data_IF_461569464714
#
_entry.id   IF_461569464714
#
_cell.length_a   1.000
_cell.length_b   1.000
_cell.length_c   1.000
_cell.angle_alpha   90.00
_cell.angle_beta   90.00
_cell.angle_gamma   90.00
#
_symmetry.space_group_name_H-M   'P 1'
#
loop_
_entity.id
_entity.type
_entity.pdbx_description
1 polymer ?
#
# COMPACT_ATOMS: atom_id res chain seq x y z
N UNK A 1 14.64 19.75 5.06
CA UNK A 1 13.30 20.31 6.01
C UNK A 1 11.89 20.11 4.58
N UNK A 2 11.15 19.37 4.95
CA UNK A 2 9.85 19.35 4.07
C UNK A 2 8.86 20.48 4.51
N UNK A 3 8.32 21.18 3.70
CA UNK A 3 7.64 22.46 3.59
C UNK A 3 6.29 22.20 2.83
N UNK A 4 6.22 21.80 1.69
CA UNK A 4 4.95 21.55 0.94
C UNK A 4 5.19 19.83 0.70
N UNK A 5 4.10 19.47 0.25
CA UNK A 5 4.09 18.63 -0.24
C UNK A 5 2.24 18.54 -1.56
N UNK A 6 3.08 18.09 -2.84
CA UNK A 6 2.38 17.46 -3.86
C UNK A 6 1.41 16.26 -3.92
N UNK A 7 0.18 15.62 -3.86
CA UNK A 7 -0.34 14.66 -3.71
C UNK A 7 -0.74 13.94 -4.89
N UNK A 8 -0.81 12.89 -5.65
CA UNK A 8 -1.52 12.37 -6.48
C UNK A 8 -2.77 12.12 -5.78
N UNK A 9 -4.13 11.95 -6.60
CA UNK A 9 -4.97 11.80 -5.76
C UNK A 9 -5.60 10.36 -5.64
N UNK A 10 -5.80 9.16 -7.08
CA UNK A 10 -6.25 8.49 -6.75
C UNK A 10 -4.80 6.95 -6.34
N UNK A 11 -5.10 6.08 -5.86
CA UNK A 11 -4.07 5.38 -5.25
C UNK A 11 -3.57 5.72 -4.13
N UNK A 12 -3.80 7.12 -4.09
CA UNK A 12 -2.84 7.79 -2.78
C UNK A 12 -3.66 8.24 -1.70
N UNK A 13 -4.90 9.26 -1.78
CA UNK A 13 -5.69 9.64 -1.26
C UNK A 13 -6.96 9.22 -0.81
N UNK A 14 -7.00 8.49 -2.57
CA UNK A 14 -8.71 7.70 -2.47
C UNK A 14 -8.34 6.45 -2.95
N UNK A 15 -9.25 5.63 -2.46
CA UNK A 15 -9.67 4.07 -2.78
C UNK A 15 -10.12 3.96 -4.25
N UNK A 16 -9.77 4.02 -5.11
CA UNK A 16 -10.17 4.02 -6.52
C UNK A 16 -10.07 2.66 -7.48
N UNK A 17 -9.13 1.96 -7.10
CA UNK A 17 -8.15 0.86 -7.58
C UNK A 17 -9.40 -0.08 -8.37
N UNK A 18 -10.49 -0.38 -6.82
CA UNK A 18 -11.29 -1.22 -7.53
C UNK A 18 -12.28 -1.15 -8.42
N UNK A 19 -12.85 0.50 -8.21
CA UNK A 19 -13.96 0.52 -9.17
C UNK A 19 -13.11 0.95 -10.56
N UNK A 20 -11.82 1.36 -10.70
CA UNK A 20 -11.30 1.70 -12.02
C UNK A 20 -10.93 0.28 -12.47
N UNK A 21 -10.42 -1.00 -11.84
CA UNK A 21 -10.82 -2.33 -12.16
C UNK A 21 -11.96 -3.21 -12.57
N UNK A 22 -12.97 -2.59 -12.28
CA UNK A 22 -14.22 -3.14 -12.38
C UNK A 22 -14.88 -2.10 -13.61
N UNK A 23 -14.87 -0.91 -13.98
CA UNK A 23 -14.60 -0.33 -15.13
C UNK A 23 -14.22 -0.70 -16.04
N UNK A 24 -12.85 -0.79 -16.04
CA UNK A 24 -12.18 -1.97 -17.44
C UNK A 24 -12.86 -3.16 -17.67
N UNK A 25 -12.84 -3.57 -16.63
CA UNK A 25 -13.40 -5.37 -17.05
C UNK A 25 -15.11 -4.84 -17.72
N UNK A 26 -15.85 -4.13 -17.38
CA UNK A 26 -16.80 -3.68 -18.28
C UNK A 26 -16.49 -3.56 -19.55
N UNK A 27 -15.42 -2.12 -19.86
CA UNK A 27 -14.95 -2.21 -21.17
C UNK A 27 -13.99 -3.11 -21.77
N UNK A 28 -13.66 -4.04 -21.46
CA UNK A 28 -13.32 -5.21 -22.20
C UNK A 28 -14.53 -6.06 -22.36
N UNK A 29 -15.51 -6.41 -21.40
CA UNK A 29 -16.57 -7.05 -21.69
C UNK A 29 -17.91 -6.69 -23.05
N UNK A 30 -17.72 -5.41 -23.14
CA UNK A 30 -18.51 -4.44 -24.47
C UNK A 30 -17.67 -4.62 -25.80
N UNK A 31 -16.58 -5.18 -25.60
CA UNK A 31 -15.11 -5.17 -26.33
C UNK A 31 -14.63 -6.64 -26.65
N UNK A 32 -15.50 -7.94 -26.32
CA UNK A 32 -15.43 -9.25 -26.16
C UNK A 32 -14.13 -9.52 -25.65
N UNK A 33 -13.59 -9.11 -24.91
CA UNK A 33 -11.75 -9.34 -24.43
C UNK A 33 -13.08 -10.11 -22.45
N UNK A 34 -12.03 -11.11 -22.12
CA UNK A 34 -12.08 -11.62 -21.06
C UNK A 34 -11.85 -10.93 -20.16
N UNK A 35 -12.28 -10.65 -18.57
CA UNK A 35 -11.85 -9.53 -17.64
C UNK A 35 -10.57 -9.90 -17.13
N UNK A 36 -9.57 -8.86 -16.78
CA UNK A 36 -8.20 -9.57 -15.88
C UNK A 36 -8.98 -9.65 -14.83
N UNK A 37 -8.16 -10.62 -13.71
CA UNK A 37 -7.62 -10.50 -12.58
C UNK A 37 -7.53 -9.01 -11.90
N UNK A 38 -7.78 -8.74 -10.54
CA UNK A 38 -7.33 -8.00 -9.81
C UNK A 38 -5.71 -7.33 -10.03
N UNK A 39 -5.01 -8.15 -10.01
CA UNK A 39 -3.36 -8.66 -10.18
C UNK A 39 -2.80 -8.62 -11.16
N UNK A 40 -3.77 -9.55 -12.72
CA UNK A 40 -2.91 -8.97 -13.80
C UNK A 40 -3.41 -7.32 -14.22
N UNK A 41 -4.75 -7.00 -13.79
CA UNK A 41 -4.90 -5.72 -13.62
C UNK A 41 -3.82 -4.55 -13.39
N UNK A 42 -3.40 -4.59 -12.00
CA UNK A 42 -2.49 -4.12 -11.25
C UNK A 42 -0.33 -4.12 -12.16
N UNK A 43 -0.06 -5.55 -12.57
CA UNK A 43 0.92 -6.09 -12.88
C UNK A 43 0.96 -4.89 -14.69
N UNK A 44 -0.88 -5.10 -15.28
CA UNK A 44 0.05 -4.58 -16.62
C UNK A 44 -0.97 -3.16 -17.17
N UNK A 45 -1.75 -2.59 -15.88
CA UNK A 45 -2.59 -1.08 -16.08
C UNK A 45 -1.01 0.11 -16.11
N UNK A 46 -0.81 0.79 -16.97
CA UNK A 46 0.24 1.83 -16.72
C UNK A 46 -0.61 3.27 -17.18
N UNK A 47 -0.04 4.18 -16.99
CA UNK A 47 -0.04 5.55 -17.92
C UNK A 47 0.78 5.71 -19.21
N UNK A 48 0.28 6.55 -20.37
CA UNK A 48 -0.85 6.96 -20.34
C UNK A 48 -1.61 5.86 -20.79
N UNK A 49 -2.72 5.90 -20.24
CA UNK A 49 -3.70 4.57 -19.97
C UNK A 49 -4.30 4.00 -21.66
N UNK A 50 -3.61 4.76 -22.67
CA UNK A 50 -4.32 4.55 -23.69
C UNK A 50 -2.92 2.87 -24.57
N UNK A 51 -2.19 2.79 -24.03
CA UNK A 51 -1.28 2.17 -24.39
C UNK A 51 -1.78 0.60 -23.76
N UNK A 52 -1.97 1.01 -22.46
CA UNK A 52 -2.91 -0.55 -21.76
C UNK A 52 -3.59 -0.56 -22.59
N UNK A 53 -4.68 0.02 -23.11
CA UNK A 53 -6.22 -0.44 -24.06
C UNK A 53 -5.76 -1.05 -25.28
N UNK A 54 -4.14 -0.26 -25.90
CA UNK A 54 -3.92 -0.84 -27.05
C UNK A 54 -3.49 -1.78 -27.28
N UNK A 55 -3.24 -2.38 -26.10
CA UNK A 55 -2.61 -4.21 -25.95
C UNK A 55 -3.77 -5.19 -26.13
N UNK A 56 -5.30 -4.66 -25.67
CA UNK A 56 -6.58 -5.56 -25.55
C UNK A 56 -7.21 -5.35 -27.03
N UNK A 57 -7.39 -3.92 -27.28
CA UNK A 57 -8.44 -3.26 -27.56
C UNK A 57 -8.42 -2.08 -28.85
N UNK A 58 -6.95 -2.54 -29.67
CA UNK A 58 -6.34 -1.29 -30.51
C UNK A 58 -7.27 -0.36 -31.61
N UNK A 59 -8.63 -1.13 -32.05
CA UNK A 59 -9.36 -0.82 -32.83
C UNK A 59 -10.76 -0.32 -31.80
N UNK A 60 -11.05 0.17 -30.61
CA UNK A 60 -11.67 1.11 -30.51
C UNK A 60 -11.14 2.39 -30.43
N UNK A 61 -11.75 3.21 -30.59
CA UNK A 61 -11.68 4.55 -30.35
C UNK A 61 -11.48 5.53 -29.26
N UNK A 62 -10.73 5.97 -29.30
CA UNK A 62 -10.15 6.46 -27.88
C UNK A 62 -11.55 7.50 -27.21
N UNK A 63 -12.82 8.13 -28.06
CA UNK A 63 -13.73 8.50 -27.56
C UNK A 63 -14.69 7.56 -26.99
N UNK A 64 -15.07 6.49 -28.00
CA UNK A 64 -15.87 5.41 -27.08
C UNK A 64 -15.01 4.90 -26.31
N UNK A 65 -13.50 4.62 -25.75
CA UNK A 65 -13.26 3.99 -24.57
C UNK A 65 -13.58 5.23 -23.33
N UNK A 66 -12.99 6.24 -23.55
CA UNK A 66 -13.33 7.21 -22.97
C UNK A 66 -15.12 7.28 -22.52
N UNK A 67 -15.68 7.14 -23.22
CA UNK A 67 -17.65 7.49 -23.02
C UNK A 67 -17.65 6.23 -22.08
N UNK A 68 -17.15 4.43 -22.65
CA UNK A 68 -17.88 3.96 -21.97
C UNK A 68 -16.88 3.14 -20.69
N UNK A 69 -15.70 3.66 -20.57
CA UNK A 69 -14.87 3.66 -19.09
C UNK A 69 -15.52 4.95 -18.39
N UNK A 70 -16.03 6.30 -18.20
CA UNK A 70 -16.39 7.19 -17.38
C UNK A 70 -17.98 6.24 -17.44
N UNK A 71 -18.85 5.71 -18.08
CA UNK A 71 -20.29 5.37 -17.93
C UNK A 71 -20.37 4.48 -17.06
N UNK A 72 -19.20 3.06 -17.05
CA UNK A 72 -19.29 2.36 -15.91
C UNK A 72 -18.68 3.11 -14.90
N UNK A 73 -17.48 3.88 -14.69
CA UNK A 73 -16.90 4.14 -13.72
C UNK A 73 -17.61 5.21 -12.45
N UNK A 74 -18.40 6.04 -13.42
CA UNK A 74 -19.78 6.70 -12.09
C UNK A 74 -20.72 5.72 -12.06
N UNK A 75 -21.19 4.52 -12.62
CA UNK A 75 -22.03 3.55 -11.46
C UNK A 75 -20.81 3.04 -10.13
N UNK A 76 -19.50 3.04 -10.19
CA UNK A 76 -18.94 2.38 -9.02
C UNK A 76 -18.45 3.64 -8.12
N UNK A 77 -18.46 4.72 -8.39
CA UNK A 77 -18.13 5.67 -7.70
C UNK A 77 -18.63 5.66 -5.98
N UNK A 78 -19.43 5.36 -5.70
CA UNK A 78 -20.53 4.93 -4.14
C UNK A 78 -19.04 4.09 -3.63
N UNK A 79 -18.42 3.01 -4.31
CA UNK A 79 -17.97 2.24 -3.96
C UNK A 79 -15.93 2.80 -3.82
N UNK A 80 -15.58 4.17 -4.55
CA UNK A 80 -14.77 4.32 -3.63
C UNK A 80 -14.66 5.24 -1.97
N UNK A 81 -13.59 4.92 -1.62
CA UNK A 81 -13.61 5.67 0.22
C UNK A 81 -12.30 6.24 0.05
N UNK A 82 -12.02 7.00 1.28
CA UNK A 82 -10.71 8.03 1.36
C UNK A 82 -9.95 6.47 1.48
N UNK A 83 -8.31 6.77 1.27
CA UNK A 83 -7.41 5.75 1.61
C UNK A 83 -7.56 6.03 3.33
N UNK A 84 -6.94 4.42 4.13
CA UNK A 84 -6.65 4.88 5.00
C UNK A 84 -5.79 5.81 5.63
N UNK A 85 -5.91 6.15 6.86
CA UNK A 85 -4.72 7.28 7.25
C UNK A 85 -4.78 8.57 6.39
N UNK A 86 -5.15 8.97 5.42
CA UNK A 86 -5.20 10.10 4.59
C UNK A 86 -5.71 11.47 5.14
N UNK A 87 -7.05 11.39 5.86
CA UNK A 87 -7.61 12.22 6.60
C UNK A 87 -6.83 12.62 8.03
N UNK A 88 -5.96 11.46 8.16
CA UNK A 88 -5.34 11.85 9.68
C UNK A 88 -4.06 12.41 9.22
N UNK A 89 -3.65 12.00 8.09
CA UNK A 89 -2.11 12.38 7.12
C UNK A 89 -2.38 14.33 6.52
N UNK A 90 -3.40 14.86 6.23
CA UNK A 90 -4.11 15.60 5.34
C UNK A 90 -4.33 17.03 7.24
N UNK A 91 -4.95 16.62 7.93
CA UNK A 91 -5.03 17.25 9.46
C UNK A 91 -3.41 17.59 9.67
N UNK A 92 -2.90 16.27 9.93
CA UNK A 92 -1.39 16.39 10.21
C UNK A 92 -0.38 17.82 9.87
N UNK A 93 -0.37 17.48 8.22
CA UNK A 93 0.18 18.23 7.28
C UNK A 93 -0.25 20.06 7.84
N UNK A 94 -1.83 20.38 7.59
CA UNK A 94 -2.63 21.53 8.02
C UNK A 94 -1.88 22.07 9.51
N UNK A 95 -1.96 21.05 10.45
CA UNK A 95 -1.58 21.56 11.99
C UNK A 95 0.06 21.65 11.80
N UNK A 96 0.94 21.21 11.25
CA UNK A 96 1.90 21.48 11.12
C UNK A 96 2.54 22.61 9.70
N UNK A 97 1.52 23.37 9.45
CA UNK A 97 1.61 24.46 8.35
C UNK A 97 2.37 23.41 7.67
N UNK A 98 2.55 22.63 6.94
CA UNK A 98 2.70 22.36 5.01
C UNK A 98 1.72 22.46 4.40
N UNK A 99 2.13 23.13 3.18
CA UNK A 99 1.66 23.76 2.14
C UNK A 99 1.01 22.36 1.37
N UNK A 100 -0.12 21.89 1.09
CA UNK A 100 -0.65 20.77 0.37
C UNK A 100 -1.48 21.44 -0.90
N UNK A 101 -0.83 20.79 -1.73
CA UNK A 101 -1.33 20.21 -3.44
C UNK A 101 -1.97 19.18 -3.87
N UNK A 102 -2.68 19.16 -4.83
CA UNK A 102 -2.82 18.51 -5.35
C UNK A 102 -2.70 18.24 -7.29
N UNK A 103 -1.90 17.29 -7.67
CA UNK A 103 -2.04 16.77 -8.72
C UNK A 103 -1.97 15.45 -10.08
N UNK A 104 -2.85 15.64 -10.20
CA UNK A 104 -3.34 14.01 -10.60
C UNK A 104 -4.37 14.13 -12.15
N UNK A 105 -4.37 13.23 -12.15
CA UNK A 105 -5.09 12.37 -13.62
C UNK A 105 -6.49 12.78 -13.41
N UNK A 106 -6.99 12.58 -12.53
CA UNK A 106 -8.43 12.20 -11.66
C UNK A 106 -9.32 13.19 -12.88
N UNK A 107 -10.41 12.86 -13.38
CA UNK A 107 -11.38 13.48 -14.25
C UNK A 107 -11.90 14.58 -13.08
N UNK A 108 -12.00 16.35 -13.16
CA UNK A 108 -12.68 17.27 -12.33
C UNK A 108 -14.12 16.71 -12.20
N UNK A 109 -15.07 15.99 -12.61
CA UNK A 109 -16.67 15.66 -11.76
C UNK A 109 -15.88 14.39 -11.46
N UNK A 110 -15.32 13.31 -11.46
CA UNK A 110 -15.05 12.45 -10.42
C UNK A 110 -14.67 12.65 -8.92
N UNK A 111 -13.74 13.82 -9.35
CA UNK A 111 -12.69 14.89 -8.48
C UNK A 111 -14.18 15.35 -7.28
N UNK A 112 -14.87 15.74 -8.05
CA UNK A 112 -16.12 16.36 -6.74
C UNK A 112 -16.97 15.38 -6.33
N UNK A 113 -17.27 14.57 -6.67
CA UNK A 113 -17.87 12.72 -5.96
C UNK A 113 -16.42 12.77 -4.69
N UNK A 114 -15.56 12.72 -4.80
CA UNK A 114 -14.60 11.98 -4.40
C UNK A 114 -14.72 13.39 -2.80
N UNK A 115 -13.92 14.35 -3.08
CA UNK A 115 -14.23 15.28 -2.69
C UNK A 115 -15.76 15.90 -1.68
N UNK A 116 -16.69 15.61 -2.25
CA UNK A 116 -18.05 15.54 -1.39
C UNK A 116 -17.80 14.59 -0.46
N UNK A 117 -17.78 13.32 -0.64
CA UNK A 117 -17.95 12.09 -0.13
C UNK A 117 -16.32 12.56 1.15
N UNK A 118 -15.48 12.75 1.11
CA UNK A 118 -14.05 12.88 1.57
C UNK A 118 -13.76 14.09 2.27
N UNK A 119 -14.36 15.15 1.71
CA UNK A 119 -13.91 16.61 2.41
C UNK A 119 -12.58 16.97 2.34
N UNK A 120 -11.73 16.54 1.41
CA UNK A 120 -10.26 16.40 1.87
C UNK A 120 -9.99 18.46 0.88
N UNK A 121 -10.77 18.56 -0.06
CA UNK A 121 -10.25 19.54 -1.09
C UNK A 121 -10.18 21.11 -0.07
N UNK A 122 -10.73 21.18 1.33
CA UNK A 122 -10.19 22.17 2.12
C UNK A 122 -9.07 22.20 2.52
N UNK A 123 -8.36 21.08 2.61
CA UNK A 123 -6.59 21.23 3.04
C UNK A 123 -6.10 21.43 2.37
N UNK A 124 -6.60 21.44 1.09
CA UNK A 124 -5.29 22.09 -0.24
C UNK A 124 -5.67 23.54 -0.83
N UNK A 125 -4.11 24.34 -0.87
CA UNK A 125 -3.76 25.50 -1.60
C UNK A 125 -4.69 25.66 -2.91
N UNK A 126 -4.46 24.94 -3.78
CA UNK A 126 -4.56 24.45 -5.03
C UNK A 126 -4.18 22.93 -5.91
N UNK A 127 -5.93 22.67 -5.90
CA UNK A 127 -6.16 21.54 -6.71
C UNK A 127 -6.12 21.37 -8.42
N UNK A 128 -5.06 20.54 -9.08
CA UNK A 128 -4.72 20.56 -10.68
C UNK A 128 -5.91 18.91 -10.53
N UNK A 129 -6.73 19.34 -11.55
CA UNK A 129 -7.20 17.99 -11.95
C UNK A 129 -7.30 17.99 -13.46
N UNK A 130 -7.59 16.46 -14.20
CA UNK A 130 -7.71 15.99 -15.15
C UNK A 130 -6.28 16.63 -16.16
N UNK A 131 -5.15 16.67 -15.75
CA UNK A 131 -3.63 16.27 -16.28
C UNK A 131 -3.02 15.11 -16.03
N UNK A 132 -3.16 14.75 -17.39
CA UNK A 132 -2.90 13.22 -17.95
C UNK A 132 -0.97 13.43 -17.87
N UNK A 133 -0.58 14.29 -18.38
CA UNK A 133 0.98 13.90 -18.09
C UNK A 133 1.34 15.15 -17.51
N UNK A 134 1.49 15.10 -15.91
CA UNK A 134 1.92 15.94 -14.68
C UNK A 134 2.84 16.25 -15.30
N UNK A 135 4.10 16.18 -15.17
CA UNK A 135 5.15 16.80 -16.43
C UNK A 135 5.30 17.71 -17.32
N UNK A 136 4.03 18.23 -17.72
CA UNK A 136 3.75 19.45 -18.55
C UNK A 136 3.10 20.52 -17.53
N UNK A 137 3.26 20.17 -15.61
CA UNK A 137 2.32 21.28 -15.27
C UNK A 137 3.55 21.72 -13.83
N UNK A 138 4.10 20.10 -13.67
CA UNK A 138 4.69 20.28 -12.42
C UNK A 138 5.58 21.44 -12.42
N UNK A 139 6.68 22.05 -13.15
CA UNK A 139 7.57 23.45 -13.35
C UNK A 139 6.18 24.79 -13.40
N UNK A 140 5.14 24.59 -13.78
CA UNK A 140 4.43 26.08 -14.22
C UNK A 140 3.83 25.94 -12.15
N UNK A 141 3.40 24.81 -11.75
CA UNK A 141 3.56 24.83 -10.18
C UNK A 141 4.36 25.01 -9.66
N UNK A 142 5.36 24.88 -8.90
CA UNK A 142 6.57 25.00 -8.93
C UNK A 142 6.69 27.17 -8.57
N UNK A 143 6.66 27.10 -10.16
CA UNK A 143 6.91 28.51 -10.33
C UNK A 143 5.70 29.51 -9.63
N UNK A 144 4.50 29.17 -10.19
CA UNK A 144 3.35 30.22 -9.59
C UNK A 144 3.55 29.93 -7.60
N UNK A 145 3.32 29.11 -7.10
CA UNK A 145 3.34 28.70 -6.00
C UNK A 145 4.60 28.80 -5.02
N UNK A 146 5.87 29.30 -5.73
CA UNK A 146 6.88 29.34 -5.14
C UNK A 146 7.41 28.46 -4.11
N UNK A 147 7.33 27.12 -4.70
CA UNK A 147 7.87 25.71 -4.14
C UNK A 147 9.40 26.22 -4.36
N UNK A 148 10.30 25.01 -2.83
CA UNK A 148 11.52 25.02 -3.44
C UNK A 148 11.82 23.54 -3.85
N UNK A 149 12.24 23.18 -4.43
CA UNK A 149 12.15 21.77 -5.08
C UNK A 149 12.97 20.88 -4.14
N UNK A 150 13.76 21.37 -3.07
CA UNK A 150 14.39 20.78 -1.91
C UNK A 150 13.94 20.45 -0.12
N UNK A 151 12.32 21.34 -0.66
CA UNK A 151 11.26 21.18 0.49
C UNK A 151 10.28 20.98 0.33
N UNK A 152 10.43 20.24 -1.28
CA UNK A 152 8.89 19.79 -1.23
C UNK A 152 8.97 17.77 -1.50
N UNK A 153 7.83 17.34 -1.12
CA UNK A 153 7.84 16.23 -1.46
C UNK A 153 6.66 15.96 -2.18
N UNK A 154 7.20 14.71 -3.32
CA UNK A 154 5.72 14.64 -4.16
C UNK A 154 5.17 13.36 -3.88
N UNK A 155 4.03 13.06 -3.53
CA UNK A 155 3.15 11.55 -2.95
C UNK A 155 2.61 10.76 -4.21
N UNK A 156 2.90 9.73 -4.67
CA UNK A 156 2.27 8.65 -5.68
C UNK A 156 1.92 7.72 -5.16
N UNK A 157 0.87 6.84 -5.98
CA UNK A 157 1.68 5.09 -6.23
C UNK A 157 1.48 4.98 -7.18
N UNK A 158 2.10 5.36 -8.17
CA UNK A 158 2.61 5.00 -9.81
C UNK A 158 3.83 5.52 -10.22
N UNK A 159 4.51 4.82 -11.42
CA UNK A 159 5.55 5.25 -11.47
C UNK A 159 5.39 6.57 -12.32
N UNK A 160 4.56 6.80 -12.41
CA UNK A 160 4.42 8.20 -12.87
C UNK A 160 4.82 9.66 -12.19
N UNK A 161 3.95 9.30 -11.06
CA UNK A 161 4.31 10.37 -9.40
C UNK A 161 5.61 10.62 -9.68
N UNK A 162 6.90 9.18 -9.55
CA UNK A 162 7.82 9.31 -9.34
C UNK A 162 9.14 10.17 -10.29
N UNK A 163 8.39 9.54 -11.48
CA UNK A 163 8.59 10.51 -13.04
C UNK A 163 8.72 11.75 -12.87
N UNK A 164 7.06 11.92 -12.06
CA UNK A 164 6.52 13.54 -12.74
C UNK A 164 7.63 14.29 -10.95
N UNK A 165 7.85 13.92 -9.70
CA UNK A 165 8.63 14.03 -8.62
C UNK A 165 9.96 14.52 -9.47
N UNK A 166 10.44 13.41 -10.07
CA UNK A 166 12.12 13.74 -10.35
C UNK A 166 11.92 14.70 -11.70
N UNK A 167 11.18 14.80 -12.23
CA UNK A 167 11.06 15.80 -13.59
C UNK A 167 10.63 17.44 -12.90
N UNK A 168 10.04 17.65 -12.06
CA UNK A 168 9.89 18.84 -10.76
C UNK A 168 11.64 18.74 -9.81
N UNK A 169 12.28 18.02 -9.83
CA UNK A 169 13.56 18.09 -9.09
C UNK A 169 13.42 18.18 -7.47
N UNK A 170 12.44 17.70 -7.35
CA UNK A 170 11.88 16.99 -6.21
C UNK A 170 11.54 15.35 -5.32
N UNK A 171 11.83 15.45 -4.31
CA UNK A 171 11.60 13.71 -3.73
C UNK A 171 10.42 13.53 -4.21
N UNK A 172 10.85 11.81 -4.43
CA UNK A 172 9.28 11.20 -4.20
C UNK A 172 8.69 10.56 -3.62
N UNK A 173 8.17 10.29 -2.73
CA UNK A 173 7.38 9.29 -1.35
C UNK A 173 6.23 8.37 -2.38
N UNK A 174 7.03 6.79 -2.64
CA UNK A 174 5.49 6.26 -3.20
C UNK A 174 5.05 5.29 -1.89
N UNK A 175 3.76 5.25 -2.30
CA UNK A 175 2.77 4.49 -1.02
C UNK A 175 2.21 3.47 -2.11
N UNK A 176 2.52 2.27 -1.06
CA UNK A 176 1.91 1.26 -1.30
C UNK A 176 0.50 0.31 -1.62
N UNK A 177 -0.51 1.50 -1.65
CA UNK A 177 -1.53 1.16 -0.99
C UNK A 177 -2.66 1.30 -2.35
N UNK A 178 -1.62 1.71 -3.33
CA UNK A 178 -2.40 1.98 -4.86
C UNK A 178 -2.35 0.97 -5.56
N UNK A 179 -2.35 1.63 -6.76
CA UNK A 179 -2.40 1.05 -8.28
C UNK A 179 -1.04 -0.43 -8.29
N UNK A 180 0.01 0.36 -7.94
CA UNK A 180 1.38 -0.09 -8.37
C UNK A 180 1.85 -1.03 -7.30
N UNK A 181 2.77 -2.49 -7.41
CA UNK A 181 2.99 -3.05 -6.59
C UNK A 181 4.86 -2.91 -6.30
N UNK A 182 5.15 -3.12 -5.08
CA UNK A 182 6.66 -2.99 -4.70
C UNK A 182 7.54 -2.90 -5.72
N UNK A 183 7.66 -3.91 -6.56
CA UNK A 183 8.68 -4.06 -7.50
C UNK A 183 8.53 -3.09 -8.47
N UNK A 184 7.77 -2.72 -9.04
CA UNK A 184 7.25 -1.78 -9.98
C UNK A 184 7.99 -0.39 -9.54
N UNK A 185 6.99 -0.05 -8.30
CA UNK A 185 7.77 1.38 -7.48
C UNK A 185 9.24 1.88 -7.58
N UNK A 186 9.73 0.46 -6.54
CA UNK A 186 11.65 -0.02 -6.51
C UNK A 186 11.85 0.47 -8.32
N UNK A 187 12.01 0.03 -8.88
CA UNK A 187 12.47 0.11 -10.36
C UNK A 187 12.51 1.86 -10.99
N UNK A 188 11.39 2.74 -10.49
CA UNK A 188 11.02 3.77 -10.76
C UNK A 188 12.01 5.12 -9.56
N UNK A 189 12.78 4.55 -8.89
CA UNK A 189 13.39 4.40 -7.78
C UNK A 189 13.11 6.20 -7.14
N UNK A 190 11.98 5.81 -6.40
CA UNK A 190 11.58 6.77 -5.22
C UNK A 190 12.46 7.09 -4.43
N UNK A 191 12.61 8.24 -3.45
CA UNK A 191 13.76 8.77 -2.60
C UNK A 191 12.92 7.74 -0.99
N UNK A 192 12.11 7.48 -0.98
CA UNK A 192 11.44 6.78 -0.35
C UNK A 192 9.98 6.00 -0.56
N UNK A 193 9.81 5.25 -0.12
CA UNK A 193 8.94 3.87 -0.11
C UNK A 193 8.56 4.02 1.03
N UNK A 194 7.01 3.94 1.49
CA UNK A 194 6.20 4.02 2.56
C UNK A 194 4.63 2.77 2.32
N UNK A 195 4.30 2.22 3.36
CA UNK A 195 3.69 1.22 3.30
C UNK A 195 1.75 1.95 3.35
N UNK A 196 2.04 3.10 3.97
CA UNK A 196 0.57 3.82 3.79
C UNK A 196 1.29 5.46 4.41
N UNK A 197 0.14 6.26 4.46
CA UNK A 197 0.52 7.71 4.66
C UNK A 197 0.89 7.58 6.69
N UNK A 198 0.56 7.21 7.49
CA UNK A 198 0.09 6.55 8.62
C UNK A 198 2.04 6.34 8.71
N UNK A 199 2.95 5.80 7.73
CA UNK A 199 4.25 5.62 7.99
C UNK A 199 5.03 7.02 7.84
N UNK A 200 4.78 7.10 6.83
CA UNK A 200 5.20 8.70 6.46
C UNK A 200 5.21 9.70 7.36
N UNK A 201 3.57 9.83 8.40
CA UNK A 201 3.72 10.93 9.05
C UNK A 201 4.47 10.71 10.21
N UNK A 202 4.92 9.37 10.71
CA UNK A 202 5.16 8.85 11.80
C UNK A 202 7.05 9.19 11.44
N UNK A 203 7.40 9.19 10.02
CA UNK A 203 8.93 9.08 9.33
C UNK A 203 9.42 10.84 9.57
N UNK A 204 7.57 11.18 9.21
CA UNK A 204 8.46 12.76 9.07
C UNK A 204 8.13 13.43 10.93
N UNK A 205 7.44 12.91 11.69
CA UNK A 205 7.55 13.52 12.70
C UNK A 205 8.95 13.19 13.72
N UNK A 206 9.53 11.60 13.59
CA UNK A 206 10.61 11.57 13.97
C UNK A 206 11.72 12.86 13.17
N UNK A 207 11.69 12.94 12.08
CA UNK A 207 12.77 13.01 11.14
C UNK A 207 13.00 14.94 11.51
N UNK A 208 11.96 15.12 12.32
CA UNK A 208 11.52 16.59 12.39
C UNK A 208 11.90 17.53 10.57
N UNK A 209 10.54 16.34 10.40
CA UNK A 209 10.39 17.15 8.79
C UNK A 209 11.43 17.19 8.00
N UNK A 210 12.65 16.34 7.93
CA UNK A 210 13.84 15.91 7.18
C UNK A 210 14.57 14.30 7.04
N UNK A 211 13.18 14.06 6.45
CA UNK A 211 13.41 12.39 6.33
C UNK A 211 14.70 11.83 5.32
N UNK A 212 15.20 13.16 4.47
CA UNK A 212 16.79 12.31 4.07
C UNK A 212 18.18 12.73 4.78
N UNK A 213 17.76 13.31 5.94
CA UNK A 213 19.27 13.63 6.71
C UNK A 213 19.75 12.64 7.24
N UNK A 214 21.21 12.42 6.86
CA UNK A 214 21.63 11.61 7.65
C UNK A 214 21.77 12.22 8.94
N UNK A 215 21.73 11.10 9.61
CA UNK A 215 21.61 11.57 11.54
C UNK A 215 22.93 11.35 11.59
N UNK A 216 23.44 12.14 12.16
CA UNK A 216 24.82 12.07 13.10
C UNK A 216 24.48 12.12 14.54
N UNK A 217 24.44 11.37 15.58
CA UNK A 217 24.27 11.26 16.81
C UNK A 217 22.75 10.93 16.95
N UNK A 218 22.14 9.70 17.70
CA UNK A 218 21.95 9.43 18.97
C UNK A 218 20.76 8.47 18.38
N UNK A 219 20.83 6.76 18.56
CA UNK A 219 20.29 5.65 19.15
C UNK A 219 19.04 5.87 18.16
N UNK A 220 18.98 5.43 16.87
CA UNK A 220 17.97 4.91 15.73
C UNK A 220 17.58 3.40 16.67
N UNK A 221 15.78 3.90 16.58
CA UNK A 221 15.49 2.24 17.22
C UNK A 221 15.27 1.78 15.33
N UNK A 222 14.82 2.50 14.27
CA UNK A 222 14.81 2.24 13.15
C UNK A 222 15.61 1.88 12.06
N UNK A 223 17.07 2.36 12.97
CA UNK A 223 18.68 1.91 12.14
C UNK A 223 19.30 1.29 13.32
N UNK A 224 18.29 0.41 13.92
CA UNK A 224 19.52 -0.33 14.87
C UNK A 224 20.41 -1.25 14.13
N UNK A 225 21.81 -1.31 14.84
CA UNK A 225 22.70 -1.73 14.00
C UNK A 225 22.55 -2.94 14.59
N UNK A 226 21.47 -3.73 15.22
CA UNK A 226 20.75 -5.41 16.02
C UNK A 226 19.53 -5.36 14.97
N UNK A 227 19.33 -6.74 14.48
CA UNK A 227 18.09 -7.37 14.19
C UNK A 227 16.85 -7.21 14.91
N UNK A 228 15.59 -6.73 14.32
CA UNK A 228 14.11 -6.20 15.00
C UNK A 228 14.11 -7.65 15.25
N UNK A 229 13.01 -8.02 16.26
CA UNK A 229 12.96 -9.29 16.87
C UNK A 229 10.89 -8.99 16.62
N UNK A 230 10.60 -10.11 15.65
CA UNK A 230 9.08 -9.92 15.67
C UNK A 230 8.86 -11.77 15.81
N UNK A 231 7.68 -11.37 15.68
CA UNK A 231 6.48 -12.62 15.69
C UNK A 231 5.52 -12.92 14.95
N UNK A 232 5.39 -14.23 14.26
CA UNK A 232 4.34 -14.56 13.53
C UNK A 232 3.60 -15.58 13.84
N UNK A 233 2.16 -15.40 13.41
CA UNK A 233 1.33 -16.71 14.00
C UNK A 233 0.60 -17.37 13.08
N UNK A 234 0.86 -18.63 12.62
CA UNK A 234 0.57 -19.62 12.18
C UNK A 234 -0.96 -20.22 13.06
N UNK A 235 -1.97 -19.38 12.53
CA UNK A 235 -3.18 -19.61 13.21
C UNK A 235 -3.87 -20.74 12.63
N UNK A 236 -4.72 -21.87 13.56
CA UNK A 236 -5.82 -22.69 13.21
C UNK A 236 -6.58 -22.79 13.16
N UNK A 237 -7.98 -22.92 12.76
CA UNK A 237 -9.07 -23.10 13.05
C UNK A 237 -9.62 -24.66 13.36
N UNK A 238 -11.01 -24.42 13.87
CA UNK A 238 -11.03 -26.13 13.97
C UNK A 238 -11.44 -27.23 12.93
N UNK A 239 -11.28 -26.88 11.79
CA UNK A 239 -10.75 -27.68 10.53
C UNK A 239 -9.67 -28.00 10.15
N UNK A 240 -8.76 -27.68 11.66
CA UNK A 240 -7.25 -27.72 11.28
C UNK A 240 -6.82 -26.74 9.74
N UNK A 241 -7.57 -25.97 9.27
CA UNK A 241 -7.05 -25.01 7.96
C UNK A 241 -6.43 -23.82 8.87
N UNK A 242 -5.20 -23.09 8.42
CA UNK A 242 -4.19 -22.06 8.73
C UNK A 242 -5.09 -21.05 7.70
N UNK A 243 -4.98 -19.71 8.89
CA UNK A 243 -5.08 -18.67 8.69
C UNK A 243 -3.82 -18.02 7.12
N UNK A 244 -4.01 -17.87 6.36
CA UNK A 244 -3.02 -17.10 5.49
C UNK A 244 -3.63 -15.75 5.29
N UNK A 245 -3.03 -14.53 5.12
CA UNK A 245 -3.35 -12.93 4.74
C UNK A 245 -1.80 -12.26 3.37
N UNK A 246 -2.99 -11.30 2.81
CA UNK A 246 -2.06 -10.75 2.02
C UNK A 246 -1.99 -9.51 2.37
N UNK A 247 -0.88 -9.02 1.41
CA UNK A 247 0.05 -7.80 2.58
C UNK A 247 0.71 -6.91 1.66
N UNK A 248 0.70 -5.58 1.28
CA UNK A 248 1.47 -5.03 0.54
C UNK A 248 3.01 -4.80 1.52
N UNK A 249 3.21 -5.02 2.85
CA UNK A 249 4.97 -4.97 2.88
C UNK A 249 5.35 -5.73 2.36
N UNK A 250 5.00 -7.12 1.65
CA UNK A 250 5.52 -8.50 1.24
C UNK A 250 5.83 -8.73 -0.21
N UNK A 251 5.20 -7.54 -1.08
CA UNK A 251 4.91 -7.37 -2.52
C UNK A 251 4.08 -8.23 -2.60
N UNK A 252 2.54 -8.09 -2.36
CA UNK A 252 1.65 -8.88 -2.49
C UNK A 252 0.89 -10.01 -2.43
N UNK A 253 2.37 -10.20 -1.63
CA UNK A 253 2.39 -12.32 -1.49
C UNK A 253 1.69 -12.37 0.44
N UNK A 254 1.41 -14.02 -0.06
CA UNK A 254 0.95 -14.81 1.33
C UNK A 254 0.90 -14.57 2.38
N UNK A 255 1.10 -14.67 3.24
CA UNK A 255 1.76 -15.49 4.76
C UNK A 255 0.83 -15.21 5.84
N UNK A 256 1.45 -14.56 6.92
CA UNK A 256 0.57 -14.68 8.60
C UNK A 256 1.03 -13.49 9.46
N UNK A 257 -0.30 -13.14 10.07
CA UNK A 257 -0.64 -12.29 10.50
C UNK A 257 0.79 -11.79 11.67
N UNK A 258 1.54 -10.63 11.82
CA UNK A 258 2.25 -11.16 12.97
C UNK A 258 3.32 -9.36 12.75
N UNK A 259 4.39 -9.16 13.57
CA UNK A 259 4.14 -7.83 14.46
C UNK A 259 5.74 -7.61 15.03
N UNK A 260 5.64 -6.16 15.43
CA UNK A 260 7.42 -6.10 16.11
C UNK A 260 7.23 -6.68 18.22
N UNK A 261 7.79 -7.34 18.69
CA UNK A 261 8.15 -7.40 20.04
C UNK A 261 8.21 -5.69 20.71
N UNK A 262 7.60 -5.33 21.30
CA UNK A 262 7.90 -4.06 22.24
C UNK A 262 8.68 -4.53 23.04
N UNK A 263 9.64 -3.50 23.73
CA UNK A 263 10.53 -3.25 24.65
C UNK A 263 10.07 -3.95 26.46
N UNK A 264 9.98 -4.62 27.01
CA UNK A 264 9.28 -4.73 28.29
C UNK A 264 8.09 -5.93 27.76
N UNK A 265 7.89 -6.53 26.63
CA UNK A 265 6.68 -7.58 26.34
C UNK A 265 7.66 -9.00 26.30
N UNK A 266 6.93 -10.13 26.20
CA UNK A 266 7.54 -10.95 26.22
C UNK A 266 6.95 -11.58 24.81
N UNK A 267 7.29 -12.43 23.86
CA UNK A 267 6.93 -12.82 22.63
C UNK A 267 5.81 -13.55 22.23
N UNK A 268 5.01 -14.09 23.28
CA UNK A 268 3.87 -14.33 23.42
C UNK A 268 2.56 -13.30 23.88
N UNK A 269 3.25 -12.30 24.11
CA UNK A 269 1.88 -11.27 24.80
C UNK A 269 1.96 -10.05 23.18
N UNK A 270 3.11 -10.25 23.07
CA UNK A 270 2.97 -9.60 21.47
C UNK A 270 2.47 -9.97 20.17
N UNK A 271 2.79 -11.76 20.38
CA UNK A 271 1.53 -12.41 19.49
C UNK A 271 0.35 -11.91 19.59
N UNK A 272 -0.09 -12.25 20.78
CA UNK A 272 -1.67 -11.86 21.19
C UNK A 272 -1.89 -10.72 20.67
N UNK A 273 -0.82 -9.76 21.10
CA UNK A 273 -1.54 -8.30 20.59
C UNK A 273 -2.02 -8.06 18.99
N UNK A 274 -0.56 -8.78 18.10
CA UNK A 274 -0.48 -8.42 16.83
C UNK A 274 -1.51 -9.20 16.50
N UNK A 275 -1.93 -9.85 16.63
CA UNK A 275 -2.90 -10.89 15.68
C UNK A 275 -4.54 -10.43 16.12
N UNK A 276 -4.49 -9.80 17.29
CA UNK A 276 -5.74 -9.30 17.90
C UNK A 276 -6.15 -7.62 16.79
N UNK A 277 -5.00 -7.23 16.91
CA UNK A 277 -4.85 -6.09 16.05
C UNK A 277 -4.91 -6.14 14.36
N UNK A 278 -4.37 -7.14 14.16
CA UNK A 278 -4.51 -7.34 12.71
C UNK A 278 -5.50 -8.22 11.95
N UNK A 279 -6.52 -8.96 13.31
CA UNK A 279 -7.07 -10.11 12.26
C UNK A 279 -8.73 -10.05 13.62
N UNK A 280 -8.74 -9.38 14.61
CA UNK A 280 -9.80 -9.35 15.72
C UNK A 280 -9.59 -10.76 16.27
N UNK A 281 -8.79 -11.62 16.21
CA UNK A 281 -9.36 -12.92 17.03
C UNK A 281 -8.26 -13.32 17.64
N UNK A 282 -8.74 -14.03 18.72
CA UNK A 282 -8.15 -14.47 19.82
C UNK A 282 -7.64 -15.71 19.61
N UNK A 283 -6.43 -16.06 20.14
CA UNK A 283 -5.96 -17.18 20.27
C UNK A 283 -5.43 -17.90 21.44
N UNK A 284 -5.24 -19.33 21.64
CA UNK A 284 -4.59 -19.93 22.41
C UNK A 284 -3.69 -21.52 22.07
N UNK A 285 -3.07 -22.29 22.25
CA UNK A 285 -1.94 -23.26 22.41
C UNK A 285 -1.03 -22.78 21.47
N UNK A 286 -0.19 -21.55 22.72
CA UNK A 286 0.83 -21.13 21.61
C UNK A 286 1.94 -22.01 21.46
N UNK A 287 2.06 -22.56 20.75
CA UNK A 287 3.67 -23.60 20.65
C UNK A 287 4.82 -22.89 19.48
N UNK A 288 6.10 -22.76 20.38
CA UNK A 288 7.33 -22.57 19.39
C UNK A 288 7.30 -23.39 18.56
N UNK A 289 7.93 -22.64 18.06
CA UNK A 289 7.92 -24.36 16.39
C UNK A 289 9.86 -23.50 16.00
N UNK A 290 9.83 -22.77 15.31
CA UNK A 290 11.46 -21.95 14.84
C UNK A 290 11.78 -20.69 15.10
N UNK A 291 12.53 -20.23 14.46
CA UNK A 291 13.14 -19.03 14.80
C UNK A 291 13.79 -18.55 13.33
N UNK A 292 13.59 -17.74 12.72
CA UNK A 292 14.09 -17.45 11.03
C UNK A 292 14.93 -15.78 10.58
N UNK A 293 16.08 -16.02 10.79
CA UNK A 293 16.51 -14.70 9.72
C UNK A 293 15.83 -14.51 8.28
N UNK A 294 15.62 -13.08 8.59
CA UNK A 294 14.99 -12.67 7.49
C UNK A 294 15.94 -11.29 7.07
N UNK A 295 17.03 -11.69 6.52
CA UNK A 295 17.98 -10.45 6.35
C UNK A 295 18.15 -9.84 5.19
N UNK A 296 17.33 -8.88 4.67
CA UNK A 296 17.50 -7.92 3.60
C UNK A 296 16.54 -8.69 2.83
N UNK A 297 15.37 -9.28 2.97
CA UNK A 297 14.45 -9.91 2.13
C UNK A 297 14.03 -8.80 0.83
N UNK A 298 14.31 -9.39 -0.10
CA UNK A 298 13.73 -8.67 -1.22
C UNK A 298 12.72 -8.35 -1.22
N UNK A 299 11.50 -9.19 -1.02
CA UNK A 299 10.39 -9.44 -1.17
C UNK A 299 9.44 -8.40 -0.07
N UNK A 300 10.08 -8.04 1.00
CA UNK A 300 9.97 -7.07 1.80
C UNK A 300 10.03 -5.56 1.22
N UNK A 301 9.14 -4.68 1.68
CA UNK A 301 9.11 -2.97 1.06
C UNK A 301 10.40 -2.63 1.13
N UNK A 302 10.92 -2.93 2.23
CA UNK A 302 12.66 -1.77 2.82
C UNK A 302 13.58 -2.85 3.27
N UNK A 303 14.72 -2.29 3.28
CA UNK A 303 15.97 -2.75 3.66
C UNK A 303 15.69 -3.54 4.95
N UNK A 304 15.89 -4.89 5.84
CA UNK A 304 15.47 -5.51 7.00
C UNK A 304 16.26 -6.09 7.55
N UNK A 305 16.49 -6.30 8.53
CA UNK A 305 17.36 -7.35 9.12
C UNK A 305 16.04 -8.00 10.15
N UNK A 306 14.86 -8.82 10.26
CA UNK A 306 14.35 -9.42 11.34
C UNK A 306 15.14 -10.89 11.92
N UNK A 307 14.83 -11.16 13.32
CA UNK A 307 14.62 -12.47 13.75
C UNK A 307 12.85 -12.90 14.14
N UNK A 308 12.60 -13.74 13.13
CA UNK A 308 10.95 -14.26 13.02
C UNK A 308 10.81 -15.17 14.06
N UNK A 309 10.36 -15.11 15.04
CA UNK A 309 9.91 -15.92 16.32
C UNK A 309 8.47 -16.95 15.61
N UNK A 310 8.74 -17.68 15.16
CA UNK A 310 7.16 -18.69 14.51
C UNK A 310 6.72 -19.28 15.63
N UNK A 311 5.00 -18.88 15.86
CA UNK A 311 4.16 -19.82 16.56
C UNK A 311 2.84 -20.35 15.65
N UNK A 312 2.85 -21.37 16.51
CA UNK A 312 1.39 -22.62 15.68
C UNK A 312 0.42 -22.38 16.92
N UNK A 313 -0.42 -21.79 16.37
CA UNK A 313 -1.28 -21.59 18.06
C UNK A 313 -3.02 -22.03 17.30
N UNK A 314 -3.88 -22.07 18.08
CA UNK A 314 -5.23 -22.26 17.70
C UNK A 314 -6.53 -20.72 18.03
N UNK A 315 -7.18 -20.72 16.86
CA UNK A 315 -8.16 -19.30 17.20
C UNK A 315 -9.01 -20.52 18.15
N UNK A 316 -9.05 -19.38 18.96
CA UNK A 316 -10.61 -19.66 20.17
C UNK A 316 -11.96 -19.38 19.17
N UNK A 317 -13.00 -20.16 19.56
CA UNK A 317 -14.28 -19.84 19.10
C UNK A 317 -14.34 -21.36 17.68
N UNK A 318 -15.57 -21.40 17.64
CA UNK A 318 -16.08 -22.72 16.27
C UNK A 318 -16.26 -21.66 15.01
N UNK A 319 -16.78 -20.28 15.07
CA UNK A 319 -17.00 -19.73 13.86
C UNK A 319 -15.76 -18.81 13.51
N UNK A 320 -14.98 -18.23 13.52
CA UNK A 320 -13.80 -17.12 13.64
C UNK A 320 -13.99 -16.23 12.90
N UNK A 321 -14.42 -14.88 13.33
CA UNK A 321 -14.48 -13.62 12.17
C UNK A 321 -13.17 -13.11 12.40
N UNK A 322 -12.58 -13.39 11.16
CA UNK A 322 -11.49 -12.30 10.62
C UNK A 322 -12.17 -11.07 10.42
N UNK A 323 -11.48 -9.87 11.01
CA UNK A 323 -11.62 -8.72 10.73
C UNK A 323 -10.11 -7.95 10.43
N UNK A 324 -9.38 -7.65 8.92
CA UNK A 324 -8.84 -7.40 8.59
C UNK A 324 -8.49 -5.65 8.83
N UNK A 325 -7.28 -5.29 9.88
CA UNK A 325 -6.68 -4.38 9.97
C UNK A 325 -6.16 -3.59 8.43
N UNK A 326 -5.83 -2.00 8.33
CA UNK A 326 -5.40 -1.52 6.98
C UNK A 326 -3.50 -1.93 6.35
N UNK A 327 -3.39 -3.17 7.24
CA UNK A 327 -1.73 -3.96 6.35
C UNK A 327 -2.49 -5.11 5.63
N UNK A 328 -3.33 -5.50 5.82
CA UNK A 328 -3.74 -6.80 4.89
C UNK A 328 -4.91 -6.41 4.10
N UNK A 329 -4.99 -6.93 2.75
CA UNK A 329 -5.82 -6.73 1.66
C UNK A 329 -6.55 -8.27 1.86
N UNK A 330 -6.14 -9.17 1.75
CA UNK A 330 -7.28 -10.12 1.91
C UNK A 330 -7.14 -10.90 3.12
N UNK A 331 -7.22 -12.51 3.26
CA UNK A 331 -7.53 -13.69 3.85
C UNK A 331 -8.02 -14.64 3.26
N UNK A 332 -7.64 -15.98 3.43
CA UNK A 332 -8.05 -17.27 3.55
C UNK A 332 -8.03 -18.02 4.75
N UNK A 333 -8.91 -19.24 5.02
CA UNK A 333 -8.55 -20.74 5.63
C UNK A 333 -8.13 -21.66 4.33
N UNK A 334 -7.24 -22.34 4.53
CA UNK A 334 -6.93 -23.32 3.79
C UNK A 334 -5.80 -24.38 4.45
N UNK A 335 -5.93 -25.55 4.07
CA UNK A 335 -4.91 -26.24 4.30
C UNK A 335 -3.68 -26.04 4.35
N UNK A 336 -2.90 -26.83 5.09
CA UNK A 336 -0.98 -26.30 5.05
C UNK A 336 -0.55 -27.12 3.47
N UNK A 337 -1.07 -28.02 2.95
CA UNK A 337 -0.64 -28.03 1.52
C UNK A 337 -1.41 -27.30 0.96
N UNK A 338 -2.60 -27.12 0.44
CA UNK A 338 -3.40 -26.09 -0.38
C UNK A 338 -2.37 -24.55 0.07
N UNK A 339 -2.09 -24.38 1.26
CA UNK A 339 -1.34 -23.22 1.17
C UNK A 339 -0.20 -23.12 0.54
N UNK A 340 0.75 -24.15 0.42
CA UNK A 340 2.03 -24.27 -0.54
C UNK A 340 1.67 -23.79 -1.89
N UNK A 341 0.27 -23.96 -2.32
CA UNK A 341 -0.03 -23.57 -3.67
C UNK A 341 -0.37 -22.17 -3.45
N UNK A 342 -0.28 -21.51 -2.90
CA UNK A 342 -0.25 -20.35 -2.94
C UNK A 342 1.04 -19.12 -3.29
N UNK A 343 0.91 -17.90 -3.66
CA UNK A 343 2.30 -17.24 -3.70
C UNK A 343 3.02 -16.57 -2.08
N UNK A 344 3.22 -17.62 -1.62
CA UNK A 344 3.38 -17.40 0.00
C UNK A 344 5.23 -16.32 -0.25
N UNK A 345 4.83 -16.06 0.55
CA UNK A 345 6.83 -15.38 1.26
C UNK A 345 7.35 -16.37 1.71
N UNK A 346 8.90 -16.11 1.60
CA UNK A 346 10.18 -17.09 1.45
C UNK A 346 9.86 -17.37 3.18
N UNK A 347 9.71 -16.79 4.53
CA UNK A 347 9.70 -16.78 5.93
C UNK A 347 8.23 -18.19 5.90
N UNK A 348 7.22 -17.52 5.32
CA UNK A 348 5.39 -18.54 5.36
C UNK A 348 6.09 -19.30 5.03
N UNK A 349 6.46 -19.81 3.74
CA UNK A 349 6.87 -21.16 3.49
C UNK A 349 7.73 -21.84 3.87
N UNK A 350 8.57 -21.54 4.49
CA UNK A 350 9.91 -22.69 5.24
C UNK A 350 9.00 -22.70 6.65
N UNK A 351 7.95 -21.58 7.19
CA UNK A 351 7.28 -22.38 8.00
C UNK A 351 6.34 -23.32 8.14
N UNK A 352 5.50 -22.86 6.94
CA UNK A 352 4.59 -24.26 7.16
C UNK A 352 5.36 -25.60 6.55
N UNK A 353 6.52 -25.86 5.99
CA UNK A 353 6.97 -26.76 5.53
C UNK A 353 7.48 -27.43 6.52
N UNK A 354 8.10 -26.60 7.60
CA UNK A 354 8.51 -26.89 9.10
C UNK A 354 7.30 -27.64 9.87
N UNK A 355 6.35 -27.27 9.88
CA UNK A 355 5.07 -27.61 10.42
C UNK A 355 4.82 -29.02 10.08
N UNK A 356 4.13 -29.13 8.55
CA UNK A 356 4.36 -30.20 7.73
C UNK A 356 4.72 -31.38 8.42
N UNK A 357 6.17 -30.86 8.86
CA UNK A 357 7.68 -32.22 9.11
C UNK A 357 7.54 -32.69 10.10
N UNK A 358 6.37 -32.01 10.72
CA UNK A 358 6.59 -32.43 12.59
C UNK A 358 5.67 -33.76 12.76
N UNK A 359 4.77 -33.08 11.85
CA UNK A 359 3.25 -34.15 11.75
C UNK A 359 3.52 -35.55 10.94
#
# INVERSE_FOLDING_TARGET
MIRNIIFDWCGTLMDDLPAVWKATCQVFAKAGVSPLSLDEFRKEFELPFTKFYDRYIPDVPIDQLERCFHDAFSREQHSVSPMSHAASFLNFCSENQIRSFVLSAIHPQHFQVHDQKSGFGSHFEKIYTGVWDKREKIHAIIAAHGLTPEETLYIGDMEHDIETAHHGGMAACAVLTGFKGLEALKQSQPELIVEHLGELKSLLEKTSFDPFKKEQSSVNISNSPFPIPTVGALIFNQNDEALMIRTHKWSDKWGIPGGKIHTGESSPDALRREIREETALEVDDIKFILVQDAISPSEFYRDAHFLLLNYPCRCRGVTPKVVLNDEAQEWCWVTLEDALHLDLNQPTQILVEAVLNEK
#
